data_IF_502221510711
#
_entry.id   IF_502221510711
#
_cell.length_a   1.000
_cell.length_b   1.000
_cell.length_c   1.000
_cell.angle_alpha   90.00
_cell.angle_beta   90.00
_cell.angle_gamma   90.00
#
_symmetry.space_group_name_H-M   'P 1'
#
loop_
_entity.id
_entity.type
_entity.pdbx_description
1 polymer ?
#
# COMPACT_ATOMS: atom_id res chain seq x y z
N UNK A 1 -13.02 -16.63 2.06
CA UNK A 1 -11.37 -16.63 1.85
C UNK A 1 -11.14 -15.06 2.32
N UNK A 2 -10.11 -14.92 2.97
CA UNK A 2 -9.39 -13.72 3.19
C UNK A 2 -8.17 -13.79 2.59
N UNK A 3 -7.77 -12.51 2.05
CA UNK A 3 -6.34 -12.12 1.73
C UNK A 3 -5.34 -12.47 2.68
N UNK A 4 -4.17 -12.76 2.56
CA UNK A 4 -2.74 -13.25 3.67
C UNK A 4 -1.74 -12.74 3.29
N UNK A 5 -0.78 -11.81 3.61
CA UNK A 5 0.49 -11.17 3.04
C UNK A 5 1.64 -12.64 4.44
N UNK A 6 2.46 -13.08 3.00
CA UNK A 6 3.42 -13.38 3.87
C UNK A 6 4.59 -12.68 3.70
N UNK A 7 5.16 -12.88 5.42
CA UNK A 7 6.31 -11.50 5.27
C UNK A 7 7.72 -12.56 6.01
N UNK A 8 8.76 -12.01 5.78
CA UNK A 8 9.83 -12.38 6.23
C UNK A 8 10.65 -12.02 7.60
N UNK A 9 11.79 -12.05 7.09
CA UNK A 9 12.45 -11.56 9.23
C UNK A 9 12.46 -10.14 9.31
N UNK A 10 12.57 -9.32 8.28
CA UNK A 10 12.35 -8.00 8.23
C UNK A 10 11.10 -7.32 8.08
N UNK A 11 9.93 -8.22 8.37
CA UNK A 11 9.10 -7.97 8.26
C UNK A 11 8.32 -7.16 6.40
N UNK A 12 8.94 -7.41 5.09
CA UNK A 12 8.81 -7.42 4.23
C UNK A 12 7.68 -8.25 3.86
N UNK A 13 6.76 -7.69 2.83
CA UNK A 13 5.60 -8.65 2.28
C UNK A 13 6.56 -9.21 0.82
N UNK A 14 6.34 -10.77 1.22
CA UNK A 14 6.95 -11.84 0.24
C UNK A 14 5.86 -11.71 -1.05
N UNK A 15 5.07 -11.76 -0.59
CA UNK A 15 3.65 -12.07 -1.48
C UNK A 15 2.20 -12.22 -0.94
N UNK A 16 1.07 -11.88 -1.67
CA UNK A 16 -0.08 -12.25 -0.76
C UNK A 16 -0.94 -13.30 -1.58
N UNK A 17 -1.61 -13.81 -0.93
CA UNK A 17 -3.00 -15.01 -1.38
C UNK A 17 -4.06 -14.87 -0.92
N UNK A 18 -4.89 -15.69 -1.62
CA UNK A 18 -6.17 -16.06 -0.98
C UNK A 18 -6.44 -16.89 -0.24
N UNK A 19 -7.06 -17.02 1.03
CA UNK A 19 -7.18 -18.75 1.57
C UNK A 19 -7.97 -18.52 2.79
N UNK A 20 -7.97 -19.64 3.47
CA UNK A 20 -8.67 -19.76 4.52
C UNK A 20 -8.18 -20.04 5.44
N UNK A 21 -8.62 -19.10 6.93
CA UNK A 21 -7.72 -19.54 7.95
C UNK A 21 -7.18 -20.83 7.90
N UNK A 22 -7.85 -21.94 7.91
CA UNK A 22 -7.63 -23.08 8.82
C UNK A 22 -6.06 -23.70 7.94
N UNK A 23 -5.85 -23.02 6.59
CA UNK A 23 -5.33 -23.56 5.48
C UNK A 23 -3.95 -22.50 5.96
N UNK A 24 -3.65 -21.48 6.34
CA UNK A 24 -2.78 -20.69 6.73
C UNK A 24 -1.96 -20.87 8.21
N UNK A 25 -3.23 -21.92 9.24
CA UNK A 25 -2.62 -22.64 10.43
C UNK A 25 -2.40 -23.68 10.17
N UNK A 26 -2.36 -24.30 9.56
CA UNK A 26 -2.42 -25.53 9.27
C UNK A 26 -0.84 -25.88 9.27
N UNK A 27 0.17 -24.79 8.76
CA UNK A 27 1.13 -24.36 8.42
C UNK A 27 2.03 -25.22 7.09
N UNK A 28 0.85 -25.90 6.36
CA UNK A 28 1.21 -26.18 4.76
C UNK A 28 2.23 -25.59 3.76
N UNK A 29 1.80 -23.70 4.16
CA UNK A 29 2.83 -23.04 3.54
C UNK A 29 3.39 -21.78 4.58
N UNK A 30 4.25 -23.09 5.34
CA UNK A 30 5.79 -22.62 6.02
C UNK A 30 4.58 -21.91 7.56
N UNK A 31 5.87 -21.04 8.56
CA UNK A 31 5.36 -20.56 9.64
C UNK A 31 3.94 -19.78 9.54
N UNK A 32 3.01 -20.12 10.32
CA UNK A 32 2.22 -19.32 9.88
C UNK A 32 1.95 -17.89 11.05
N UNK A 33 3.46 -17.88 11.40
CA UNK A 33 3.54 -16.37 12.57
C UNK A 33 3.83 -15.87 11.15
N UNK A 34 4.04 -16.07 10.03
CA UNK A 34 4.48 -14.73 9.19
C UNK A 34 3.45 -14.87 8.38
N UNK A 35 2.10 -15.45 8.25
CA UNK A 35 1.28 -15.08 7.69
C UNK A 35 0.17 -13.88 8.05
N UNK A 36 0.21 -12.42 7.83
CA UNK A 36 -0.71 -11.88 8.37
C UNK A 36 -1.71 -11.43 7.21
N UNK A 37 -2.96 -11.31 7.49
CA UNK A 37 -4.23 -11.41 7.35
C UNK A 37 -4.26 -9.86 6.74
N UNK A 38 -4.99 -9.92 5.69
CA UNK A 38 -4.49 -7.91 4.70
C UNK A 38 -6.19 -7.83 4.27
N UNK A 39 -6.56 -6.91 3.79
CA UNK A 39 -7.96 -6.54 3.52
C UNK A 39 -7.96 -5.42 2.09
N UNK A 40 -8.00 -6.13 1.11
CA UNK A 40 -7.77 -5.19 -0.15
C UNK A 40 -9.14 -3.89 -0.58
N UNK A 41 -9.94 -3.95 0.78
CA UNK A 41 -11.03 -2.57 0.44
C UNK A 41 -10.46 -1.66 1.31
N UNK A 42 -8.95 -1.93 1.96
CA UNK A 42 -8.66 -0.82 3.17
C UNK A 42 -7.37 -0.28 2.27
N UNK A 43 -7.75 1.11 2.52
CA UNK A 43 -6.37 1.97 2.23
C UNK A 43 -6.44 3.56 2.89
N UNK A 44 -5.23 4.22 3.26
CA UNK A 44 -5.29 4.90 4.07
C UNK A 44 -5.76 5.05 4.98
N UNK A 45 -6.30 4.24 5.87
CA UNK A 45 -6.55 4.16 6.56
C UNK A 45 -8.31 3.54 6.68
N UNK A 46 -9.01 3.63 5.69
CA UNK A 46 -10.00 3.65 5.76
C UNK A 46 -11.00 2.57 4.86
N UNK A 47 -11.70 2.00 5.18
CA UNK A 47 -12.72 0.73 4.56
C UNK A 47 -13.28 1.03 3.19
N UNK A 48 -12.65 0.71 2.29
CA UNK A 48 -13.99 1.14 0.85
C UNK A 48 -15.29 1.13 1.10
N UNK A 49 -15.23 0.16 1.45
CA UNK A 49 -17.11 -0.62 1.74
C UNK A 49 -17.58 -0.16 3.26
N UNK A 50 -16.88 1.19 3.55
CA UNK A 50 -17.56 1.25 5.31
C UNK A 50 -17.32 0.13 6.31
N UNK A 51 -17.12 0.66 7.15
CA UNK A 51 -16.97 -0.18 8.75
C UNK A 51 -15.25 -0.07 8.95
N UNK A 52 -14.79 -0.91 9.96
CA UNK A 52 -13.65 -0.68 11.03
C UNK A 52 -12.57 -1.46 9.85
N UNK A 53 -11.68 -0.51 9.59
CA UNK A 53 -10.76 -1.24 8.47
C UNK A 53 -9.71 -1.76 10.10
N UNK A 54 -9.69 -3.49 9.31
CA UNK A 54 -9.34 -4.41 9.91
C UNK A 54 -7.26 -4.03 10.23
N UNK A 55 -6.75 -3.34 9.71
CA UNK A 55 -5.42 -2.76 9.83
C UNK A 55 -5.87 -1.28 8.52
N UNK A 56 -4.38 -0.50 8.89
CA UNK A 56 -4.55 0.72 7.96
C UNK A 56 -4.69 0.83 6.39
N UNK A 57 -4.03 -0.17 5.92
CA UNK A 57 -3.45 -0.38 4.46
C UNK A 57 -3.40 -1.80 3.92
N UNK A 58 -3.61 -2.64 2.68
CA UNK A 58 -3.72 -3.42 1.78
C UNK A 58 -2.38 -3.79 1.74
N UNK A 59 -1.69 -4.80 2.10
CA UNK A 59 -0.42 -5.50 1.38
C UNK A 59 -0.09 -5.25 -0.05
N UNK A 60 1.04 -5.26 -0.25
CA UNK A 60 1.73 -5.38 -1.66
C UNK A 60 2.83 -5.67 -1.20
N UNK A 61 3.00 -6.82 -2.28
CA UNK A 61 4.73 -7.53 -2.24
C UNK A 61 6.00 -6.59 -2.32
N UNK A 62 6.56 -6.52 -1.57
CA UNK A 62 7.60 -5.82 -1.44
C UNK A 62 7.26 -4.29 -0.07
N UNK A 63 5.87 -4.47 0.17
CA UNK A 63 5.57 -3.45 1.66
C UNK A 63 6.38 -4.34 2.93
N UNK A 64 6.38 -3.01 3.82
CA UNK A 64 6.83 -3.44 4.98
C UNK A 64 5.67 -3.39 6.05
N UNK A 65 5.71 -4.54 6.39
CA UNK A 65 4.50 -4.88 8.03
C UNK A 65 5.01 -3.58 8.79
N UNK A 66 4.55 -2.66 9.57
CA UNK A 66 4.78 -2.35 10.70
C UNK A 66 3.44 -2.45 11.48
N UNK A 67 4.35 -3.00 12.74
CA UNK A 67 3.30 -3.51 13.87
C UNK A 67 2.89 -2.74 14.54
N UNK A 68 4.00 -1.62 15.14
CA UNK A 68 3.11 -0.52 16.12
C UNK A 68 2.08 0.32 15.31
N UNK A 69 1.82 0.69 14.08
CA UNK A 69 1.19 1.56 13.32
C UNK A 69 0.06 0.16 12.59
N UNK A 70 0.18 -0.85 13.01
CA UNK A 70 -0.88 -1.86 12.38
C UNK A 70 -1.01 -1.56 11.27
N UNK A 71 0.18 -1.34 9.99
CA UNK A 71 0.27 -0.80 8.76
C UNK A 71 0.75 -1.58 7.95
N UNK A 72 0.36 -2.09 6.29
CA UNK A 72 1.39 -2.16 5.09
C UNK A 72 1.65 -1.07 4.61
N UNK A 73 3.09 -0.39 4.75
CA UNK A 73 3.70 0.43 3.88
C UNK A 73 4.29 0.04 2.94
N UNK A 74 3.63 0.32 1.94
CA UNK A 74 4.75 0.33 0.07
C UNK A 74 6.01 1.07 0.37
N UNK A 75 6.96 0.78 -0.39
CA UNK A 75 8.01 0.77 -0.62
C UNK A 75 8.06 2.43 -0.89
N UNK A 76 9.02 3.33 -0.18
CA UNK A 76 8.88 5.15 -0.44
C UNK A 76 9.11 4.80 -2.02
N UNK A 77 8.27 5.88 -2.84
CA UNK A 77 7.98 5.85 -4.53
C UNK A 77 9.39 6.83 -5.01
N UNK A 78 9.70 7.81 -3.96
CA UNK A 78 10.70 9.00 -4.24
C UNK A 78 10.95 9.79 -3.23
N UNK A 79 12.66 9.66 -3.27
CA UNK A 79 13.12 10.13 -1.61
C UNK A 79 12.47 11.60 -0.87
N UNK A 80 11.77 12.16 -1.59
CA UNK A 80 11.57 13.60 -1.27
C UNK A 80 9.57 13.78 -0.99
N UNK A 81 9.08 11.62 -0.59
CA UNK A 81 7.94 11.61 -0.42
C UNK A 81 8.02 11.59 1.19
N UNK A 82 7.08 12.20 1.81
CA UNK A 82 6.65 11.67 3.76
C UNK A 82 5.63 10.87 3.73
N UNK A 83 6.19 9.86 4.55
CA UNK A 83 4.78 9.56 5.27
C UNK A 83 4.30 10.20 5.84
N UNK A 84 2.46 10.00 5.68
CA UNK A 84 1.81 10.23 6.53
C UNK A 84 1.60 9.56 7.49
N UNK A 85 1.87 9.66 8.76
CA UNK A 85 1.76 8.71 10.18
C UNK A 85 0.39 7.90 10.22
N UNK A 86 -0.67 9.16 10.72
CA UNK A 86 -2.00 8.69 10.29
C UNK A 86 -2.79 7.33 9.19
N UNK A 87 -2.24 7.89 8.45
CA UNK A 87 -2.37 7.06 6.85
C UNK A 87 -1.40 5.90 6.46
N UNK A 88 -0.43 6.55 7.25
CA UNK A 88 0.90 5.57 6.60
C UNK A 88 0.90 4.97 5.21
N UNK A 89 0.47 6.42 4.17
CA UNK A 89 1.04 5.75 2.81
C UNK A 89 1.91 7.20 2.59
N UNK A 90 2.36 7.17 1.14
CA UNK A 90 3.79 8.39 1.04
C UNK A 90 2.56 9.57 0.05
N UNK A 91 2.99 10.34 0.49
CA UNK A 91 2.53 11.75 -0.04
C UNK A 91 3.76 12.68 -0.38
N UNK A 92 3.93 13.14 -1.41
CA UNK A 92 4.18 14.07 -2.07
C UNK A 92 4.31 15.10 -1.30
N UNK A 93 5.80 16.09 -1.18
CA UNK A 93 5.81 17.49 -0.38
C UNK A 93 5.11 18.67 -1.18
N UNK A 94 4.24 18.69 -2.27
CA UNK A 94 3.21 19.22 -3.50
C UNK A 94 2.39 18.32 -3.65
N UNK A 95 1.06 19.25 -3.62
CA UNK A 95 -0.33 18.17 -3.84
C UNK A 95 0.15 18.33 -5.62
N UNK A 96 -0.75 17.17 -6.05
CA UNK A 96 -0.66 16.96 -7.62
C UNK A 96 -1.87 18.13 -8.07
N UNK A 97 -1.53 19.07 -9.17
CA UNK A 97 -2.67 19.64 -9.91
C UNK A 97 -4.02 19.32 -10.24
N UNK A 98 -4.78 19.81 -9.56
CA UNK A 98 -6.59 19.16 -9.60
C UNK A 98 -6.64 19.74 -11.07
N UNK A 99 -6.41 19.19 -12.34
CA UNK A 99 -7.03 19.12 -13.46
C UNK A 99 -8.18 18.69 -13.29
N UNK A 100 -9.57 18.69 -13.18
CA UNK A 100 -10.43 17.79 -13.55
C UNK A 100 -11.06 18.40 -14.86
N UNK A 101 -10.55 18.92 -15.89
CA UNK A 101 -11.01 19.57 -17.20
C UNK A 101 -10.76 18.66 -18.03
N UNK A 102 -9.66 18.30 -18.12
CA UNK A 102 -8.73 17.34 -19.35
C UNK A 102 -8.61 16.31 -18.99
N UNK A 103 -8.97 15.00 -19.54
CA UNK A 103 -8.90 13.84 -19.29
C UNK A 103 -7.52 13.36 -20.03
N UNK A 104 -6.80 14.56 -21.05
CA UNK A 104 -5.63 14.39 -21.74
C UNK A 104 -4.13 14.28 -21.26
N UNK A 105 -4.64 14.87 -19.89
CA UNK A 105 -3.30 15.20 -18.92
C UNK A 105 -3.27 14.01 -18.29
N UNK A 106 -1.45 13.23 -18.31
CA UNK A 106 -0.76 12.65 -17.09
C UNK A 106 0.03 13.02 -16.15
N UNK A 107 0.11 13.25 -15.23
CA UNK A 107 0.85 13.71 -14.55
C UNK A 107 1.99 12.97 -13.54
N UNK A 108 3.53 12.99 -13.94
CA UNK A 108 4.19 12.14 -13.25
C UNK A 108 4.91 12.73 -12.02
N UNK A 109 5.80 12.53 -10.99
CA UNK A 109 6.01 13.20 -10.12
C UNK A 109 7.77 13.44 -10.39
N UNK A 110 8.43 14.85 -10.70
CA UNK A 110 9.55 14.88 -11.41
C UNK A 110 10.25 15.25 -10.26
N UNK A 111 10.94 14.30 -9.69
CA UNK A 111 11.99 14.24 -8.62
C UNK A 111 13.22 15.34 -8.11
N UNK A 112 13.51 15.42 -9.42
CA UNK A 112 14.98 16.52 -9.63
C UNK A 112 14.46 17.67 -9.23
N UNK A 113 13.35 18.34 -9.71
CA UNK A 113 12.84 19.72 -9.57
C UNK A 113 11.94 19.30 -8.67
N UNK A 114 11.43 18.08 -7.85
CA UNK A 114 10.49 18.58 -6.46
C UNK A 114 9.19 18.82 -7.19
N UNK A 115 8.91 19.07 -8.34
CA UNK A 115 7.20 19.09 -8.88
C UNK A 115 6.96 18.09 -9.46
N UNK A 116 5.09 18.36 -9.44
CA UNK A 116 4.78 17.48 -10.54
C UNK A 116 4.71 17.58 -12.32
N UNK A 117 5.09 16.75 -13.14
CA UNK A 117 5.20 17.29 -14.30
C UNK A 117 4.04 16.23 -15.10
N UNK A 118 3.82 17.62 -16.59
CA UNK A 118 2.90 17.01 -17.67
C UNK A 118 3.23 15.84 -18.71
N UNK A 119 2.35 14.81 -18.62
CA UNK A 119 2.65 14.12 -19.94
C UNK A 119 1.79 13.71 -21.15
N UNK A 120 1.65 14.78 -21.99
CA UNK A 120 0.92 14.74 -23.25
C UNK A 120 0.81 12.98 -23.80
N UNK A 121 -0.39 12.49 -23.84
CA UNK A 121 -0.46 11.03 -24.75
C UNK A 121 -0.97 11.86 -26.01
N UNK A 122 -0.02 11.40 -27.04
CA UNK A 122 -0.40 11.90 -28.11
C UNK A 122 -1.37 11.03 -28.95
N UNK A 123 -1.81 11.48 -29.95
CA UNK A 123 -3.45 11.40 -30.23
C UNK A 123 -3.07 10.13 -31.22
#
# INVERSE_FOLDING_TARGET
MAHYAEIDNDNIVQRVIVANEEFIKSGKLGDPSKWIQTSYNTVKGQHQLGGTPLRKNYAGAGSTYDKDRDAFISPQPYPSWILNEDSCAWEAPSPRPEDIVSRKLFYYWDEENLKWAEILVPE
#
